data_IF_479904398674
#
_entry.id   IF_479904398674
#
_cell.length_a   1.000
_cell.length_b   1.000
_cell.length_c   1.000
_cell.angle_alpha   90.00
_cell.angle_beta   90.00
_cell.angle_gamma   90.00
#
_symmetry.space_group_name_H-M   'P 1'
#
loop_
_entity.id
_entity.type
_entity.pdbx_description
1 polymer ?
#
# COMPACT_ATOMS: atom_id res chain seq x y z
N UNK A 1 1.83 15.49 -6.41
CA UNK A 1 1.15 15.51 -4.64
C UNK A 1 1.59 13.99 -3.97
N UNK A 2 2.04 14.64 -2.35
CA UNK A 2 2.84 13.43 -1.72
C UNK A 2 1.61 13.02 -0.62
N UNK A 3 1.43 11.55 -0.71
CA UNK A 3 0.46 10.72 0.60
C UNK A 3 1.01 10.14 0.72
N UNK A 4 0.38 9.80 2.42
CA UNK A 4 1.41 8.88 3.25
C UNK A 4 -0.01 7.85 3.35
N UNK A 5 0.25 6.53 3.41
CA UNK A 5 -0.89 5.65 3.73
C UNK A 5 0.45 3.91 4.62
N UNK A 6 -0.57 3.48 5.14
CA UNK A 6 0.40 2.79 6.58
C UNK A 6 0.17 1.53 6.12
N UNK A 7 0.71 0.66 5.91
CA UNK A 7 0.94 -0.92 5.93
C UNK A 7 1.23 -1.56 7.67
N UNK A 8 2.24 -2.92 7.28
CA UNK A 8 2.06 -3.54 8.38
C UNK A 8 3.37 -4.67 7.66
N UNK A 9 4.46 -4.74 8.13
CA UNK A 9 5.50 -5.84 7.77
C UNK A 9 5.18 -7.06 9.38
N UNK A 10 4.63 -8.11 8.78
CA UNK A 10 4.46 -9.44 9.58
C UNK A 10 5.82 -10.30 9.74
N UNK A 11 6.45 -10.62 10.61
CA UNK A 11 7.56 -11.25 11.36
C UNK A 11 7.42 -11.98 12.66
N UNK A 12 6.46 -13.54 12.34
CA UNK A 12 6.08 -14.49 13.54
C UNK A 12 5.21 -13.75 13.57
N UNK A 13 5.32 -13.41 14.77
CA UNK A 13 3.83 -12.46 16.11
C UNK A 13 4.08 -11.33 16.27
N UNK A 14 5.72 -10.89 15.60
CA UNK A 14 5.91 -9.01 15.59
C UNK A 14 4.92 -8.36 14.53
N UNK A 15 4.79 -7.49 14.71
CA UNK A 15 4.46 -6.86 13.10
C UNK A 15 5.07 -5.26 13.72
N UNK A 16 5.49 -4.35 12.62
CA UNK A 16 6.17 -3.49 12.63
C UNK A 16 5.44 -1.91 11.21
N UNK A 17 4.60 -1.22 12.04
CA UNK A 17 4.20 -0.46 10.90
C UNK A 17 5.17 0.11 10.23
N UNK A 18 4.27 0.01 8.77
CA UNK A 18 5.51 0.74 7.66
C UNK A 18 4.71 1.84 7.01
N UNK A 19 5.26 2.79 6.75
CA UNK A 19 4.93 4.17 6.11
C UNK A 19 5.42 3.83 4.16
N UNK A 20 4.12 4.18 3.91
CA UNK A 20 4.20 3.71 2.02
C UNK A 20 3.94 5.79 2.04
N UNK A 21 5.09 6.00 1.61
CA UNK A 21 4.76 7.58 0.93
C UNK A 21 4.75 7.34 -0.98
N UNK A 22 4.08 8.03 -1.15
CA UNK A 22 3.61 8.04 -2.76
C UNK A 22 3.80 8.93 -3.36
N UNK A 23 4.30 9.61 -4.45
CA UNK A 23 4.82 10.60 -4.62
C UNK A 23 4.30 10.81 -6.10
N UNK A 24 3.22 11.67 -6.59
CA UNK A 24 2.82 11.65 -7.91
C UNK A 24 3.22 13.16 -8.67
N UNK A 25 3.94 12.84 -9.76
CA UNK A 25 4.63 14.29 -10.62
C UNK A 25 4.43 14.26 -12.02
N UNK A 26 4.88 14.92 -12.64
CA UNK A 26 4.70 14.76 -14.04
C UNK A 26 5.55 13.91 -15.01
N UNK A 27 5.19 12.85 -15.84
CA UNK A 27 6.07 12.18 -16.38
C UNK A 27 5.34 10.72 -16.57
N UNK A 28 6.28 9.69 -16.95
CA UNK A 28 4.93 8.32 -16.88
C UNK A 28 6.29 7.50 -16.24
N UNK A 29 6.91 7.33 -15.18
CA UNK A 29 7.74 6.51 -14.44
C UNK A 29 7.08 6.21 -13.22
N UNK A 30 7.64 4.56 -13.30
CA UNK A 30 7.25 4.01 -11.89
C UNK A 30 8.28 3.20 -11.39
N UNK A 31 8.65 3.80 -9.87
CA UNK A 31 9.89 3.54 -9.12
C UNK A 31 9.01 3.21 -7.54
N UNK A 32 9.67 1.88 -7.15
CA UNK A 32 9.93 1.69 -5.64
C UNK A 32 10.74 1.01 -4.82
N UNK A 33 11.34 1.97 -3.78
CA UNK A 33 12.19 1.85 -3.09
C UNK A 33 11.78 1.40 -1.96
N UNK A 34 12.72 0.91 -0.62
CA UNK A 34 12.53 0.64 0.42
C UNK A 34 12.39 -0.72 0.68
N UNK A 35 13.16 -1.05 -0.21
CA UNK A 35 13.46 -2.99 0.39
C UNK A 35 12.28 -3.84 0.07
N UNK A 36 11.62 -3.57 -1.26
CA UNK A 36 10.65 -3.95 -1.76
C UNK A 36 11.16 -6.07 -2.51
N UNK A 37 10.57 -6.48 -1.76
CA UNK A 37 10.74 -8.15 -2.34
C UNK A 37 10.28 -7.83 -4.33
N UNK A 38 10.32 -9.43 -4.71
CA UNK A 38 9.63 -9.44 -6.16
C UNK A 38 8.30 -9.28 -5.98
N UNK A 39 7.59 -9.98 -4.89
CA UNK A 39 6.16 -9.90 -4.94
C UNK A 39 5.72 -9.03 -4.54
N UNK A 40 6.51 -8.00 -3.72
CA UNK A 40 5.69 -6.18 -3.96
C UNK A 40 6.18 -5.97 -4.96
N UNK A 41 6.98 -5.35 -5.66
CA UNK A 41 6.92 -5.19 -7.11
C UNK A 41 6.21 -5.70 -8.05
N UNK A 42 5.63 -6.65 -8.15
CA UNK A 42 4.66 -7.52 -8.93
C UNK A 42 3.26 -6.54 -8.33
N UNK A 43 3.55 -5.45 -7.42
CA UNK A 43 2.12 -5.29 -6.90
C UNK A 43 1.71 -4.03 -7.95
N UNK A 44 2.59 -3.69 -8.67
CA UNK A 44 2.09 -2.72 -9.84
C UNK A 44 1.16 -3.41 -11.39
N UNK A 45 1.33 -4.78 -11.19
CA UNK A 45 0.94 -5.41 -12.47
C UNK A 45 -0.94 -5.61 -12.23
N UNK A 46 -0.83 -6.02 -10.35
CA UNK A 46 -2.08 -6.47 -9.93
C UNK A 46 -2.63 -5.07 -10.08
N UNK A 47 -2.24 -4.20 -9.58
CA UNK A 47 -2.77 -2.68 -9.10
C UNK A 47 -3.85 -2.52 -10.44
N UNK A 48 -2.23 -2.40 -11.60
CA UNK A 48 -3.43 -1.66 -13.17
C UNK A 48 -4.48 -2.37 -13.35
N UNK A 49 -4.36 -3.96 -13.54
CA UNK A 49 -5.48 -4.77 -14.05
C UNK A 49 -6.65 -4.19 -13.34
N UNK A 50 -6.86 -4.86 -12.09
CA UNK A 50 -7.70 -4.10 -10.71
C UNK A 50 -8.30 -3.11 -11.17
N UNK A 51 -7.50 -2.20 -11.66
CA UNK A 51 -8.42 -0.66 -11.67
C UNK A 51 -8.66 -0.43 -12.80
N UNK A 52 -8.30 -0.97 -13.66
CA UNK A 52 -8.54 -0.80 -14.89
C UNK A 52 -9.87 -1.76 -15.33
N UNK A 53 -10.41 -2.98 -14.49
CA UNK A 53 -11.84 -3.89 -14.76
C UNK A 53 -12.47 -3.11 -13.51
N UNK A 54 -12.44 -2.38 -12.60
CA UNK A 54 -13.58 -1.39 -11.76
C UNK A 54 -13.59 -0.56 -12.47
N UNK A 55 -13.09 0.51 -13.36
CA UNK A 55 -12.91 1.45 -13.99
C UNK A 55 -12.53 2.96 -13.59
N UNK A 56 -11.44 2.38 -12.25
CA UNK A 56 -10.34 3.48 -12.09
C UNK A 56 -9.66 3.78 -13.01
N UNK A 57 -9.03 5.12 -13.37
CA UNK A 57 -7.95 5.86 -14.36
C UNK A 57 -6.73 5.39 -13.36
N UNK A 58 -6.13 4.59 -14.12
CA UNK A 58 -4.48 5.16 -13.17
C UNK A 58 -4.31 6.44 -13.43
N UNK A 59 -3.43 7.25 -12.56
CA UNK A 59 -2.67 8.18 -12.87
C UNK A 59 -1.68 8.45 -13.97
N UNK A 60 -1.64 8.82 -15.18
CA UNK A 60 -0.62 9.08 -15.90
C UNK A 60 0.44 10.05 -15.43
N UNK A 61 1.09 9.56 -14.79
CA UNK A 61 2.64 10.48 -14.11
C UNK A 61 3.25 9.62 -13.14
N UNK A 62 4.33 10.05 -12.96
CA UNK A 62 5.67 9.51 -12.30
C UNK A 62 5.44 9.17 -11.25
N UNK A 63 5.28 7.96 -10.68
CA UNK A 63 4.85 7.70 -9.50
C UNK A 63 6.48 6.83 -8.79
N UNK A 64 6.54 7.49 -7.64
CA UNK A 64 7.37 7.54 -6.48
C UNK A 64 6.82 6.78 -5.74
N UNK A 65 7.53 5.21 -4.76
CA UNK A 65 7.05 4.84 -4.14
C UNK A 65 7.84 4.27 -2.63
N UNK A 66 7.90 5.24 -1.60
CA UNK A 66 9.08 4.88 -0.38
C UNK A 66 8.41 4.07 0.82
N UNK A 67 8.76 2.66 0.87
CA UNK A 67 7.80 2.41 1.83
C UNK A 67 8.84 2.08 2.90
N UNK A 68 8.92 2.85 4.13
CA UNK A 68 9.88 3.27 5.02
C UNK A 68 9.05 2.12 6.43
N UNK A 69 10.72 2.07 7.29
CA UNK A 69 11.39 2.23 7.52
C UNK A 69 12.39 1.65 5.49
N UNK A 70 13.51 1.86 5.58
CA UNK A 70 14.19 1.57 4.21
C UNK A 70 14.80 0.47 4.78
N UNK A 71 15.25 -0.16 6.19
CA UNK A 71 16.26 -1.44 7.07
C UNK A 71 15.23 -1.74 6.49
N UNK A 72 14.10 -2.25 6.97
CA UNK A 72 13.13 -3.62 7.10
C UNK A 72 12.74 -3.83 5.48
N UNK A 73 13.20 -4.84 4.88
CA UNK A 73 12.33 -6.24 4.25
C UNK A 73 11.06 -5.98 3.83
N UNK A 74 10.23 -5.75 3.03
CA UNK A 74 9.18 -5.70 2.84
C UNK A 74 8.75 -6.92 1.44
N UNK A 75 7.76 -7.67 2.47
CA UNK A 75 7.68 -9.19 1.45
C UNK A 75 6.13 -9.45 1.29
N UNK A 76 6.11 -9.93 0.41
CA UNK A 76 4.50 -10.64 0.28
C UNK A 76 3.40 -9.90 -0.73
N UNK A 77 2.28 -10.17 -0.92
CA UNK A 77 1.30 -9.23 -1.90
C UNK A 77 0.42 -8.56 -1.04
N UNK A 78 0.81 -8.77 0.17
CA UNK A 78 -0.48 -7.97 0.92
C UNK A 78 -0.28 -6.34 0.95
N UNK A 79 0.49 -6.14 0.51
CA UNK A 79 0.81 -4.48 -0.05
C UNK A 79 0.04 -4.01 -1.16
N UNK A 80 -0.62 -4.60 -1.38
CA UNK A 80 -1.60 -4.57 -2.68
C UNK A 80 -2.56 -3.16 -2.55
N UNK A 81 -3.26 -3.66 -1.82
CA UNK A 81 -4.29 -2.47 -1.37
C UNK A 81 -4.23 -1.29 -1.05
N UNK A 82 -2.94 -1.20 0.30
CA UNK A 82 -2.61 0.18 0.21
C UNK A 82 -1.39 1.06 -0.50
N UNK A 83 -0.76 -0.12 -1.52
CA UNK A 83 -0.15 1.10 -2.72
C UNK A 83 -1.47 1.04 -3.84
N UNK A 84 -2.39 0.42 -4.09
CA UNK A 84 -3.33 1.21 -4.56
C UNK A 84 -3.94 2.47 -4.51
N UNK A 85 -3.96 2.50 -2.89
CA UNK A 85 -5.20 3.21 -2.38
C UNK A 85 -4.07 4.70 -2.33
N UNK A 86 -3.04 4.63 -2.34
CA UNK A 86 -1.85 5.44 -2.04
C UNK A 86 -1.53 6.18 -3.58
N UNK A 87 -1.58 5.50 -4.36
CA UNK A 87 -1.78 5.73 -6.10
C UNK A 87 -2.49 6.61 -6.44
N UNK A 88 -3.70 6.26 -6.48
CA UNK A 88 -5.39 6.63 -6.66
C UNK A 88 -5.43 8.05 -5.89
N UNK A 89 -4.98 7.95 -4.39
CA UNK A 89 -5.04 9.46 -3.66
C UNK A 89 -3.95 10.03 -4.02
N UNK A 90 -2.79 9.69 -4.48
CA UNK A 90 -1.75 10.50 -4.93
C UNK A 90 -1.93 11.22 -6.46
N UNK A 91 -2.43 10.48 -7.33
CA UNK A 91 -3.46 10.70 -8.32
C UNK A 91 -5.06 11.34 -8.30
N UNK A 92 -5.16 12.25 -7.16
CA UNK A 92 -6.21 12.98 -6.93
C UNK A 92 -7.96 12.54 -7.41
N UNK A 93 -7.69 10.79 -7.34
CA UNK A 93 -8.80 10.02 -7.38
C UNK A 93 -9.90 9.98 -6.43
N UNK A 94 -9.09 9.81 -6.07
CA UNK A 94 -9.95 9.82 -3.85
C UNK A 94 -9.83 11.14 -3.01
N UNK A 95 -10.01 10.58 -2.01
CA UNK A 95 -9.84 11.67 -1.31
C UNK A 95 -8.99 11.16 0.14
N UNK A 96 -7.39 12.04 0.51
CA UNK A 96 -7.15 11.57 1.16
C UNK A 96 -6.97 11.78 2.77
N UNK A 97 -8.06 12.53 2.34
CA UNK A 97 -8.44 12.93 4.37
C UNK A 97 -8.21 12.07 5.52
N UNK A 98 -8.53 10.53 5.67
CA UNK A 98 -8.60 9.96 6.65
C UNK A 98 -7.76 8.51 6.35
N UNK A 99 -6.97 8.70 5.34
CA UNK A 99 -5.96 7.95 5.17
C UNK A 99 -5.01 7.26 5.99
N UNK A 100 -4.49 8.66 7.06
CA UNK A 100 -3.52 8.96 8.06
C UNK A 100 -4.40 8.11 8.93
N UNK A 101 -5.62 7.28 9.48
CA UNK A 101 -6.17 7.12 10.40
C UNK A 101 -6.12 5.43 10.37
N UNK A 102 -5.94 5.01 9.22
CA UNK A 102 -6.07 3.55 8.85
C UNK A 102 -4.92 2.96 8.30
N UNK A 103 -4.36 2.08 9.22
CA UNK A 103 -3.54 0.87 8.74
C UNK A 103 -4.30 -0.42 7.19
N UNK A 104 -3.77 -0.32 6.47
CA UNK A 104 -4.58 -1.07 5.45
C UNK A 104 -3.55 -2.25 4.27
N UNK A 105 -4.20 -3.54 4.93
CA UNK A 105 -3.30 -4.75 3.88
C UNK A 105 -4.55 -5.02 3.29
N UNK A 106 -3.34 -5.87 2.29
CA UNK A 106 -4.91 -6.88 1.32
C UNK A 106 -3.91 -7.27 0.05
N UNK A 107 -4.43 -8.36 -0.60
CA UNK A 107 -4.18 -8.70 -1.90
C UNK A 107 -5.09 -8.50 -3.01
N UNK A 108 -4.68 -8.07 -3.83
CA UNK A 108 -5.61 -7.74 -4.88
C UNK A 108 -5.81 -8.84 -5.97
N UNK A 109 -7.02 -9.21 -6.98
CA UNK A 109 -6.93 -10.32 -7.67
C UNK A 109 -7.20 -9.05 -8.67
N UNK A 110 -6.78 -9.77 -9.78
CA UNK A 110 -6.97 -8.90 -11.13
C UNK A 110 -7.98 -8.31 -11.33
N UNK A 111 -9.31 -8.66 -11.22
CA UNK A 111 -10.62 -7.96 -11.39
C UNK A 111 -10.76 -7.13 -10.20
N UNK A 112 -9.97 -6.83 -8.89
CA UNK A 112 -10.09 -6.01 -8.02
C UNK A 112 -10.50 -6.64 -6.64
N UNK A 113 -11.34 -7.70 -6.58
CA UNK A 113 -11.32 -8.26 -5.42
C UNK A 113 -10.13 -8.73 -4.81
N UNK A 114 -10.48 -8.13 -3.04
CA UNK A 114 -9.39 -7.79 -2.24
C UNK A 114 -9.40 -9.87 -1.57
N UNK A 115 -8.08 -10.26 -1.31
CA UNK A 115 -8.19 -11.88 -0.77
C UNK A 115 -7.62 -11.36 0.63
N UNK A 116 -8.01 -12.47 1.23
CA UNK A 116 -7.42 -12.79 2.83
C UNK A 116 -5.74 -12.34 2.97
N UNK A 117 -5.47 -11.86 4.00
CA UNK A 117 -4.23 -12.16 4.36
C UNK A 117 -3.62 -13.11 5.36
N UNK A 118 -2.47 -13.37 5.83
CA UNK A 118 -1.93 -13.50 6.75
C UNK A 118 -1.38 -12.81 7.79
N UNK A 119 -1.64 -13.29 8.79
CA UNK A 119 -0.47 -12.49 9.85
C UNK A 119 -1.93 -11.40 10.31
N UNK A 120 -2.71 -11.41 10.22
CA UNK A 120 -4.24 -11.27 10.87
C UNK A 120 -3.81 -10.54 13.01
N UNK A 121 -3.66 -11.44 13.22
CA UNK A 121 -3.52 -11.40 14.52
C UNK A 121 -2.10 -10.29 15.20
N UNK A 122 -0.97 -10.55 14.75
CA UNK A 122 0.21 -9.98 14.89
C UNK A 122 -0.31 -8.13 14.64
N UNK A 123 -1.10 -8.06 13.17
CA UNK A 123 -2.13 -5.96 12.72
C UNK A 123 -2.76 -6.08 14.42
N UNK A 124 -3.85 -7.28 14.19
CA UNK A 124 -4.55 -6.69 15.53
C UNK A 124 -4.21 -6.01 16.82
N UNK A 125 -2.49 -6.40 17.39
CA UNK A 125 -1.81 -6.54 18.08
C UNK A 125 -1.43 -4.51 18.09
N UNK A 126 -0.58 -4.78 17.03
CA UNK A 126 -0.46 -3.33 16.64
C UNK A 126 -1.42 -2.44 17.01
N UNK A 127 -2.70 -2.84 16.61
CA UNK A 127 -3.58 -2.11 16.87
C UNK A 127 -4.38 -1.71 18.20
N UNK A 128 -4.28 -2.34 18.79
CA UNK A 128 -4.25 -2.47 20.34
C UNK A 128 -3.34 -1.53 21.33
N UNK A 129 -1.64 -1.82 20.57
CA UNK A 129 -0.81 -0.46 20.77
C UNK A 129 -0.77 0.51 20.46
N UNK A 130 -1.51 0.80 19.88
CA UNK A 130 -2.06 2.31 18.91
C UNK A 130 -3.15 2.58 19.01
N UNK A 131 -3.98 2.97 20.03
CA UNK A 131 -5.39 2.83 20.29
C UNK A 131 -6.24 4.52 19.75
N UNK A 132 -4.91 5.20 18.96
CA UNK A 132 -5.56 6.03 18.54
C UNK A 132 -5.56 6.05 16.91
N UNK A 133 -5.12 4.70 16.10
CA UNK A 133 -5.68 4.72 14.82
C UNK A 133 -6.21 3.30 14.98
N UNK A 134 -8.21 3.76 14.87
CA UNK A 134 -9.10 2.89 13.98
C UNK A 134 -8.80 2.16 13.17
N UNK A 135 -9.44 0.58 13.03
CA UNK A 135 -9.17 0.08 11.85
C UNK A 135 -10.24 0.30 10.53
#
# INVERSE_FOLDING_TARGET
MLIKVFGAAVQGIEATLITIEVNSSRGCMFYMVGLPDSAVKESHQRILSALQVTGYKMPTSNIVINMAPADIRKEGSSYDLPLAIGMLAAGETISCQKLSRYMMMGELSLDGTIQPIKGALPLSLIHISEPTRPY
#
